data_IF_144423431459
#
_entry.id   IF_144423431459
#
_cell.length_a   1.000
_cell.length_b   1.000
_cell.length_c   1.000
_cell.angle_alpha   90.00
_cell.angle_beta   90.00
_cell.angle_gamma   90.00
#
_symmetry.space_group_name_H-M   'P 1'
#
loop_
_entity.id
_entity.type
_entity.pdbx_description
1 polymer ?
#
# COMPACT_ATOMS: atom_id res chain seq x y z
N UNK A 1 -13.86 -11.63 -18.99
CA UNK A 1 -13.85 -11.19 -17.35
C UNK A 1 -12.95 -12.24 -17.12
N UNK A 2 -11.70 -12.05 -16.67
CA UNK A 2 -11.21 -13.36 -15.30
C UNK A 2 -11.68 -13.24 -14.13
N UNK A 3 -12.03 -14.19 -14.45
CA UNK A 3 -13.30 -14.60 -12.84
C UNK A 3 -11.98 -14.86 -12.10
N UNK A 4 -11.01 -14.15 -11.14
CA UNK A 4 -10.12 -14.62 -10.43
C UNK A 4 -11.21 -14.63 -9.11
N UNK A 5 -11.51 -15.93 -8.75
CA UNK A 5 -12.01 -15.89 -7.64
C UNK A 5 -11.02 -15.76 -6.12
N UNK A 6 -11.45 -15.14 -5.11
CA UNK A 6 -10.52 -15.11 -3.81
C UNK A 6 -10.98 -16.23 -2.88
N UNK A 7 -10.05 -17.12 -2.00
CA UNK A 7 -10.97 -18.30 -0.91
C UNK A 7 -11.01 -17.33 0.17
N UNK A 8 -11.97 -16.79 0.77
CA UNK A 8 -12.10 -16.37 1.91
C UNK A 8 -11.11 -17.74 3.07
N UNK A 9 -10.64 -17.06 4.06
CA UNK A 9 -10.04 -18.28 5.04
C UNK A 9 -10.57 -18.59 5.99
N UNK A 10 -11.66 -17.95 6.08
CA UNK A 10 -12.58 -17.90 7.35
C UNK A 10 -13.77 -19.12 7.08
N UNK A 11 -14.41 -19.04 5.92
CA UNK A 11 -15.70 -19.86 5.90
C UNK A 11 -15.49 -20.49 4.31
N UNK A 12 -13.80 -20.74 3.78
CA UNK A 12 -13.55 -21.16 3.09
C UNK A 12 -14.87 -21.49 1.44
N UNK A 13 -15.49 -19.78 1.41
CA UNK A 13 -16.14 -20.08 0.35
C UNK A 13 -15.69 -19.17 -0.78
N UNK A 14 -16.01 -19.55 -2.20
CA UNK A 14 -15.08 -18.37 -3.25
C UNK A 14 -15.93 -16.95 -3.40
N UNK A 15 -15.24 -15.91 -3.30
CA UNK A 15 -16.08 -14.80 -3.43
C UNK A 15 -15.31 -14.41 -4.99
N UNK A 16 -15.91 -13.36 -5.71
CA UNK A 16 -15.06 -12.69 -6.64
C UNK A 16 -14.34 -11.67 -6.32
N UNK A 17 -13.36 -11.61 -6.99
CA UNK A 17 -12.36 -10.74 -6.92
C UNK A 17 -12.78 -9.14 -6.63
N UNK A 18 -12.77 -8.17 -5.53
CA UNK A 18 -13.25 -7.12 -5.96
C UNK A 18 -14.39 -6.86 -4.43
N UNK A 19 -14.73 -7.56 -4.62
CA UNK A 19 -15.88 -7.89 -3.03
C UNK A 19 -15.13 -6.93 -1.86
N UNK A 20 -15.67 -5.74 -1.76
CA UNK A 20 -15.19 -5.74 0.10
C UNK A 20 -15.57 -6.40 1.29
N UNK A 21 -16.69 -7.15 1.16
CA UNK A 21 -16.96 -7.96 2.09
C UNK A 21 -17.40 -9.14 1.67
N UNK A 22 -16.74 -10.25 2.53
CA UNK A 22 -17.38 -12.05 1.99
C UNK A 22 -18.91 -12.24 1.84
N UNK A 23 -19.57 -12.15 1.11
CA UNK A 23 -20.75 -13.00 0.63
C UNK A 23 -21.00 -14.11 1.65
N UNK A 24 -20.34 -15.04 2.61
CA UNK A 24 -20.49 -16.19 3.60
C UNK A 24 -20.33 -15.80 5.20
N UNK A 25 -19.52 -15.11 5.61
CA UNK A 25 -19.32 -15.08 7.00
C UNK A 25 -19.07 -13.29 7.12
N UNK A 26 -19.29 -12.74 6.31
CA UNK A 26 -19.43 -10.87 6.37
C UNK A 26 -17.92 -10.30 6.47
N UNK A 27 -16.79 -10.98 6.48
CA UNK A 27 -15.28 -10.66 6.88
C UNK A 27 -15.63 -9.62 5.87
N UNK A 28 -14.86 -8.03 6.28
CA UNK A 28 -14.45 -7.09 5.81
C UNK A 28 -13.16 -7.62 4.96
N UNK A 29 -13.00 -7.50 3.63
CA UNK A 29 -11.78 -7.47 2.78
C UNK A 29 -11.10 -6.37 2.05
N UNK A 30 -9.69 -5.80 2.66
CA UNK A 30 -9.56 -5.11 2.34
C UNK A 30 -7.88 -5.44 1.92
N UNK A 31 -8.43 -4.43 -0.07
CA UNK A 31 -7.04 -5.00 -1.38
C UNK A 31 -6.32 -3.72 -0.36
N UNK A 32 -4.96 -3.72 -1.06
CA UNK A 32 -4.25 -3.21 -1.33
C UNK A 32 -3.77 -1.86 0.10
N UNK A 33 -3.76 -3.21 0.84
CA UNK A 33 -3.91 -2.24 2.34
C UNK A 33 -2.09 -2.35 2.81
N UNK A 34 -1.80 -1.25 2.90
CA UNK A 34 0.03 -0.96 2.98
C UNK A 34 0.23 -1.31 4.62
N UNK A 35 0.93 -2.63 5.41
CA UNK A 35 1.58 -2.83 6.73
C UNK A 35 2.11 -1.44 7.21
N UNK A 36 1.01 -0.82 8.08
CA UNK A 36 1.49 0.62 8.71
C UNK A 36 3.34 0.70 9.10
N UNK A 37 4.01 -0.42 9.50
CA UNK A 37 5.05 -0.42 9.74
C UNK A 37 5.97 -0.62 8.64
N UNK A 38 5.53 -1.26 7.21
CA UNK A 38 6.24 -0.62 5.84
C UNK A 38 5.98 0.73 5.59
N UNK A 39 4.97 1.63 5.54
CA UNK A 39 4.97 3.30 5.41
C UNK A 39 5.59 4.09 6.16
N UNK A 40 5.80 3.40 7.67
CA UNK A 40 6.94 4.21 8.25
C UNK A 40 8.30 3.83 7.78
N UNK A 41 8.61 2.54 7.62
CA UNK A 41 10.35 2.66 7.29
C UNK A 41 10.83 3.26 5.82
N UNK A 42 9.20 3.65 4.59
CA UNK A 42 9.68 4.43 3.39
C UNK A 42 9.64 5.43 3.48
N UNK A 43 8.68 6.11 5.37
CA UNK A 43 8.65 7.62 5.43
C UNK A 43 9.91 8.32 6.15
N UNK A 44 10.57 7.10 7.09
CA UNK A 44 12.00 7.03 7.23
C UNK A 44 13.32 7.50 6.24
N UNK A 45 13.38 6.27 5.30
CA UNK A 45 14.33 6.59 4.34
C UNK A 45 13.99 7.60 3.20
N UNK A 46 12.72 8.06 2.84
CA UNK A 46 12.35 9.43 2.85
C UNK A 46 13.12 10.74 3.05
N UNK A 47 12.59 10.42 4.61
CA UNK A 47 12.97 11.37 5.17
C UNK A 47 15.20 11.87 5.45
N UNK A 48 15.59 10.68 5.60
CA UNK A 48 17.05 10.31 5.31
C UNK A 48 17.73 11.21 4.42
N UNK A 49 16.65 10.78 3.03
CA UNK A 49 17.21 11.05 1.80
C UNK A 49 17.36 12.41 1.59
N UNK A 50 16.37 12.85 2.06
CA UNK A 50 15.79 14.58 2.40
C UNK A 50 16.88 15.35 2.75
N UNK A 51 17.22 15.15 4.17
CA UNK A 51 18.20 15.55 4.76
C UNK A 51 19.24 15.57 4.38
N UNK A 52 19.88 14.69 3.58
CA UNK A 52 21.26 14.20 2.94
C UNK A 52 21.45 15.37 1.52
N UNK A 53 20.30 15.47 0.95
CA UNK A 53 19.98 16.14 -0.03
C UNK A 53 19.87 17.60 0.21
N UNK A 54 19.45 17.71 0.89
CA UNK A 54 19.78 19.47 1.92
C UNK A 54 20.86 19.66 2.18
N UNK A 55 21.58 19.05 2.73
CA UNK A 55 23.19 19.07 3.48
C UNK A 55 24.13 19.26 2.14
N UNK A 56 24.11 18.50 1.19
CA UNK A 56 24.76 18.55 -0.03
C UNK A 56 24.72 19.77 -0.80
N UNK A 57 23.14 19.86 -1.03
CA UNK A 57 23.03 20.95 -2.64
C UNK A 57 22.85 22.42 -1.95
N UNK A 58 22.56 22.30 -0.40
CA UNK A 58 22.03 23.51 0.30
C UNK A 58 20.93 24.56 -0.25
N UNK A 59 20.25 23.93 -1.08
CA UNK A 59 19.33 24.56 -2.52
C UNK A 59 17.94 24.07 -1.95
N UNK A 60 17.53 24.41 -1.23
CA UNK A 60 15.86 24.15 -0.57
C UNK A 60 15.34 24.08 -1.67
N UNK A 61 15.14 24.47 -3.09
CA UNK A 61 14.20 24.09 -4.31
C UNK A 61 14.61 22.80 -4.59
N UNK A 62 15.90 22.47 -4.86
CA UNK A 62 16.40 21.19 -5.19
C UNK A 62 15.86 20.28 -4.74
N UNK A 63 16.04 20.38 -3.73
CA UNK A 63 15.71 19.00 -2.29
C UNK A 63 14.10 18.90 -2.22
N UNK A 64 12.96 19.74 -2.56
CA UNK A 64 11.77 19.84 -2.57
C UNK A 64 11.39 19.43 -3.83
N UNK A 65 11.58 19.17 -4.88
CA UNK A 65 11.52 19.19 -6.11
C UNK A 65 11.85 17.28 -6.34
N UNK A 66 12.89 16.72 -5.76
CA UNK A 66 12.97 15.77 -5.54
C UNK A 66 12.64 14.87 -4.49
N UNK A 67 11.87 15.30 -3.79
CA UNK A 67 11.13 14.90 -2.41
C UNK A 67 9.52 14.43 -3.26
N UNK A 68 8.76 15.49 -3.44
CA UNK A 68 7.75 15.28 -4.64
C UNK A 68 8.00 14.23 -5.34
N UNK A 69 8.94 14.17 -6.56
CA UNK A 69 9.25 13.35 -7.37
C UNK A 69 9.38 11.77 -6.47
N UNK A 70 10.32 11.51 -5.56
CA UNK A 70 10.40 10.76 -4.83
C UNK A 70 8.70 9.94 -4.19
N UNK A 71 7.80 11.20 -3.79
CA UNK A 71 6.57 10.76 -2.93
C UNK A 71 5.58 10.18 -4.21
N UNK A 72 5.76 10.34 -5.45
CA UNK A 72 4.39 10.50 -6.05
C UNK A 72 4.88 9.13 -6.41
N UNK A 73 6.39 8.42 -6.73
CA UNK A 73 7.08 7.44 -7.42
C UNK A 73 6.74 6.34 -6.11
N UNK A 74 6.64 6.78 -5.14
CA UNK A 74 6.99 5.55 -3.76
C UNK A 74 5.36 5.20 -3.95
N UNK A 75 4.03 6.17 -3.89
CA UNK A 75 2.44 6.11 -4.01
C UNK A 75 2.52 5.08 -5.05
N UNK A 76 3.02 5.49 -6.25
CA UNK A 76 3.14 4.58 -7.67
C UNK A 76 3.24 2.89 -7.84
N UNK A 77 4.09 2.81 -7.05
CA UNK A 77 5.30 1.72 -6.47
C UNK A 77 4.40 0.67 -5.28
N UNK A 78 3.67 1.78 -4.40
CA UNK A 78 3.30 1.01 -3.18
C UNK A 78 1.67 0.20 -4.31
N UNK A 79 1.13 1.49 -4.96
CA UNK A 79 -0.42 0.77 -5.84
C UNK A 79 -0.32 -0.29 -6.53
N UNK A 80 1.06 -0.84 -7.32
CA UNK A 80 1.42 -1.38 -7.64
C UNK A 80 1.71 -2.89 -7.15
N UNK A 81 3.02 -2.68 -6.65
CA UNK A 81 3.10 -4.27 -5.62
C UNK A 81 1.51 -4.38 -4.50
N UNK A 82 0.80 -3.54 -4.22
CA UNK A 82 -0.19 -4.47 -2.74
C UNK A 82 -1.44 -4.61 -3.54
N UNK A 83 -1.69 -4.07 -5.20
CA UNK A 83 -2.73 -4.25 -6.08
C UNK A 83 -3.64 -5.68 -5.82
N UNK A 84 -2.62 -6.78 -5.90
CA UNK A 84 -2.90 -8.25 -5.28
C UNK A 84 -3.23 -8.35 -4.06
N UNK A 85 -2.68 -7.83 -3.05
CA UNK A 85 -2.46 -8.43 -1.88
C UNK A 85 -4.09 -7.45 -1.06
N UNK A 86 -4.77 -9.15 -0.71
CA UNK A 86 -6.36 -9.02 0.10
C UNK A 86 -5.85 -9.28 1.38
N UNK A 87 -6.31 -8.47 2.18
CA UNK A 87 -6.36 -8.95 3.76
C UNK A 87 -7.60 -9.24 4.07
N UNK A 88 -7.69 -10.42 4.63
CA UNK A 88 -9.31 -10.76 5.13
C UNK A 88 -9.30 -10.20 6.65
N UNK A 89 -10.06 -9.57 6.72
CA UNK A 89 -10.26 -8.63 8.90
C UNK A 89 -11.19 -9.07 9.19
N UNK A 90 -12.08 -10.22 9.87
CA UNK A 90 -13.25 -10.19 10.64
C UNK A 90 -13.27 -9.39 11.74
N UNK A 91 -14.42 -8.78 11.64
CA UNK A 91 -14.68 -7.39 13.05
C UNK A 91 -16.08 -8.56 13.88
N UNK A 92 -15.26 -9.48 14.91
CA UNK A 92 -15.84 -9.90 15.89
C UNK A 92 -17.40 -9.48 15.80
#
# INVERSE_FOLDING_TARGET
>A
MNNETIKCPFCFKESQFGVRVCTGCHSTIKYGEVSPWLSLFIGFILLAIAYIILYISQSFLVAIIILLVLMISTRLYIRKKFANRAIFTHQH
#
